data_IF_208334484367
#
_entry.id   IF_208334484367
#
_cell.length_a   1.000
_cell.length_b   1.000
_cell.length_c   1.000
_cell.angle_alpha   90.00
_cell.angle_beta   90.00
_cell.angle_gamma   90.00
#
_symmetry.space_group_name_H-M   'P 1'
#
loop_
_entity.id
_entity.type
_entity.pdbx_description
1 polymer ?
#
# COMPACT_ATOMS: atom_id res chain seq x y z
N UNK A 1 5.89 18.73 4.95
CA UNK A 1 6.15 17.88 3.82
C UNK A 1 5.10 18.56 2.54
N UNK A 2 3.58 18.51 2.57
CA UNK A 2 2.97 19.13 1.15
C UNK A 2 2.81 19.97 1.43
N UNK A 3 2.33 21.13 0.55
CA UNK A 3 2.43 22.55 0.37
C UNK A 3 1.06 22.76 0.61
N UNK A 4 -0.15 23.39 1.63
CA UNK A 4 -1.51 23.11 1.59
C UNK A 4 -1.96 25.37 1.21
N UNK A 5 -2.63 26.00 2.31
CA UNK A 5 -2.72 26.66 2.04
C UNK A 5 -2.13 27.88 2.42
N UNK A 6 -0.92 27.95 3.01
CA UNK A 6 -0.24 28.81 3.94
C UNK A 6 1.16 28.74 2.83
N UNK A 7 1.25 28.07 1.66
CA UNK A 7 2.50 28.22 0.85
C UNK A 7 3.89 27.60 1.04
N UNK A 8 3.76 26.63 2.77
CA UNK A 8 4.99 26.25 3.07
C UNK A 8 4.58 25.03 2.68
N UNK A 9 5.73 24.11 2.14
CA UNK A 9 5.63 22.34 1.81
C UNK A 9 6.02 22.24 0.07
N UNK A 10 6.03 21.29 -0.05
CA UNK A 10 5.89 20.57 -1.38
C UNK A 10 5.12 20.47 -2.00
N UNK A 11 4.63 20.99 -3.49
CA UNK A 11 3.34 20.47 -4.44
C UNK A 11 4.07 18.44 -4.64
N UNK A 12 2.85 17.77 -4.80
CA UNK A 12 3.20 16.33 -5.06
C UNK A 12 3.59 16.11 -6.28
N UNK A 13 2.56 16.79 -7.66
CA UNK A 13 2.23 17.29 -8.66
C UNK A 13 4.36 16.99 -9.16
N UNK A 14 4.52 18.48 -8.81
CA UNK A 14 6.20 19.20 -8.57
C UNK A 14 7.01 18.31 -8.73
N UNK A 15 6.66 17.56 -7.31
CA UNK A 15 7.56 16.45 -7.21
C UNK A 15 7.86 15.09 -7.88
N UNK A 16 6.57 14.77 -8.37
CA UNK A 16 6.62 13.55 -9.28
C UNK A 16 7.39 14.24 -10.99
N UNK A 17 6.94 15.46 -11.08
CA UNK A 17 7.57 15.56 -12.43
C UNK A 17 8.98 16.09 -12.73
N UNK A 18 9.50 16.70 -11.46
CA UNK A 18 11.01 17.05 -11.72
C UNK A 18 11.78 15.38 -11.75
N UNK A 19 11.17 14.15 -11.31
CA UNK A 19 11.91 12.95 -11.46
C UNK A 19 11.84 11.95 -12.67
N UNK A 20 12.68 12.57 -13.49
CA UNK A 20 13.35 12.04 -14.44
C UNK A 20 14.75 11.43 -14.40
N UNK A 21 15.02 10.58 -15.66
CA UNK A 21 16.25 10.41 -15.92
C UNK A 21 16.43 10.12 -17.22
N UNK A 22 17.57 9.42 -17.92
CA UNK A 22 18.06 9.46 -19.37
C UNK A 22 17.86 7.82 -19.92
N UNK A 23 16.86 7.14 -18.84
CA UNK A 23 16.53 6.01 -19.36
C UNK A 23 14.95 5.77 -19.46
N UNK A 24 14.04 6.69 -18.46
CA UNK A 24 12.55 6.50 -18.25
C UNK A 24 11.68 7.58 -19.44
N UNK A 25 12.58 8.43 -20.36
CA UNK A 25 11.44 9.10 -20.79
C UNK A 25 10.94 10.58 -20.23
N UNK A 26 9.67 10.66 -20.04
CA UNK A 26 9.06 11.99 -19.14
C UNK A 26 9.03 11.89 -17.82
N UNK A 27 9.27 10.59 -17.28
CA UNK A 27 9.50 9.88 -15.92
C UNK A 27 8.19 9.78 -15.28
N UNK A 28 7.80 10.17 -13.99
CA UNK A 28 6.39 10.44 -13.12
C UNK A 28 5.17 11.31 -14.04
N UNK A 29 5.63 12.27 -14.83
CA UNK A 29 4.34 12.54 -15.97
C UNK A 29 3.15 11.91 -15.80
N UNK A 30 2.03 12.54 -15.96
CA UNK A 30 1.03 11.86 -15.27
C UNK A 30 -0.05 10.78 -14.49
N UNK A 31 1.29 10.45 -13.62
CA UNK A 31 0.82 9.93 -12.92
C UNK A 31 -0.12 10.52 -11.19
N UNK A 32 0.28 12.19 -10.90
CA UNK A 32 -0.67 12.68 -10.48
C UNK A 32 -1.85 12.53 -10.98
N UNK A 33 -2.19 12.55 -12.04
CA UNK A 33 -3.67 13.23 -12.67
C UNK A 33 -4.40 11.05 -12.61
N UNK A 34 -3.44 10.19 -12.89
CA UNK A 34 -3.94 8.85 -12.82
C UNK A 34 -5.00 8.79 -11.13
N UNK A 35 -3.33 9.15 -10.15
CA UNK A 35 -4.28 9.05 -8.59
C UNK A 35 -5.08 9.87 -8.65
N UNK A 36 -5.18 10.56 -9.07
CA UNK A 36 -6.58 11.90 -8.68
C UNK A 36 -7.55 11.83 -9.62
N UNK A 37 -7.89 11.05 -10.36
CA UNK A 37 -9.06 10.80 -11.10
C UNK A 37 -9.64 9.20 -11.18
N UNK A 38 -9.13 8.70 -11.20
CA UNK A 38 -9.45 7.05 -10.93
C UNK A 38 -9.16 6.38 -9.53
N UNK A 39 -10.48 6.02 -9.23
CA UNK A 39 -10.24 5.58 -7.70
C UNK A 39 -10.11 3.79 -7.61
N UNK A 40 -9.68 3.35 -9.02
CA UNK A 40 -9.63 2.06 -9.18
C UNK A 40 -7.78 1.62 -9.38
N UNK A 41 -7.24 3.02 -9.84
CA UNK A 41 -5.49 3.42 -9.96
C UNK A 41 -5.44 3.32 -7.74
N UNK A 42 -6.04 4.16 -6.89
CA UNK A 42 -5.78 4.31 -5.73
C UNK A 42 -6.18 2.94 -5.11
N UNK A 43 -7.29 2.52 -5.67
CA UNK A 43 -7.59 1.01 -4.38
C UNK A 43 -6.46 -0.25 -5.19
N UNK A 44 -5.61 0.20 -6.31
CA UNK A 44 -5.24 -0.79 -6.72
C UNK A 44 -3.87 -0.68 -5.75
N UNK A 45 -3.19 0.40 -5.63
CA UNK A 45 -1.89 0.24 -4.78
C UNK A 45 -2.42 0.33 -3.39
N UNK A 46 -3.29 0.93 -2.39
CA UNK A 46 -3.95 0.88 -1.32
C UNK A 46 -3.93 -0.84 -0.68
N UNK A 47 -4.65 -1.49 -2.02
CA UNK A 47 -4.66 -3.19 -1.12
C UNK A 47 -3.79 -3.75 -1.11
N UNK A 48 -2.82 -3.53 -2.45
CA UNK A 48 -1.56 -4.05 -2.71
C UNK A 48 -0.28 -3.63 -1.50
N UNK A 49 -0.40 -2.66 -1.36
CA UNK A 49 0.34 -2.17 0.38
C UNK A 49 -0.37 -3.16 1.66
N UNK A 50 -1.37 -2.50 1.75
CA UNK A 50 -2.14 -3.24 2.77
C UNK A 50 -2.34 -4.40 2.99
N UNK A 51 -2.51 -5.30 1.83
CA UNK A 51 -2.09 -6.34 1.86
C UNK A 51 -0.72 -7.47 2.42
N UNK A 52 0.20 -6.37 2.05
CA UNK A 52 1.57 -6.83 2.51
C UNK A 52 2.12 -6.25 4.35
N UNK A 53 1.22 -4.97 4.43
CA UNK A 53 1.60 -5.01 5.44
C UNK A 53 0.61 -5.71 6.55
N UNK A 54 -0.58 -6.52 6.42
CA UNK A 54 -1.10 -7.18 7.01
C UNK A 54 -0.48 -8.53 7.51
N UNK A 55 0.35 -8.80 5.99
CA UNK A 55 1.47 -10.36 6.51
C UNK A 55 2.27 -9.75 7.00
N UNK A 56 2.83 -8.73 7.14
CA UNK A 56 4.28 -8.10 7.64
C UNK A 56 4.05 -8.38 9.34
N UNK A 57 2.30 -7.77 9.76
CA UNK A 57 1.86 -7.69 10.92
C UNK A 57 1.90 -9.49 11.40
N UNK A 58 1.19 -10.19 10.39
CA UNK A 58 1.46 -11.56 10.96
C UNK A 58 2.54 -12.03 11.45
N UNK A 59 3.79 -11.58 10.51
CA UNK A 59 5.50 -11.92 11.04
C UNK A 59 5.82 -10.91 12.26
N UNK A 60 5.22 -9.97 12.61
CA UNK A 60 5.81 -9.24 13.78
C UNK A 60 4.66 -9.79 15.04
N UNK A 61 3.62 -10.31 14.97
CA UNK A 61 3.16 -10.73 15.79
C UNK A 61 3.19 -11.84 17.04
N UNK A 62 4.06 -12.97 15.59
CA UNK A 62 4.24 -14.15 16.16
C UNK A 62 5.50 -14.10 17.07
N UNK A 63 6.51 -12.97 16.34
CA UNK A 63 7.77 -13.08 17.48
C UNK A 63 8.16 -11.74 17.85
N UNK A 64 7.12 -11.16 17.87
CA UNK A 64 7.23 -9.95 19.12
C UNK A 64 5.56 -10.01 19.51
N UNK A 65 5.22 -10.82 20.66
CA UNK A 65 4.10 -11.13 21.05
C UNK A 65 3.26 -9.85 21.96
N UNK A 66 2.49 -8.85 21.25
CA UNK A 66 2.13 -7.50 22.19
C UNK A 66 0.90 -7.32 23.35
N UNK A 67 0.68 -8.49 23.31
CA UNK A 67 -0.02 -8.84 24.02
C UNK A 67 0.13 -9.85 25.62
N UNK A 68 -0.48 -9.23 26.91
CA UNK A 68 -0.02 -10.40 27.88
C UNK A 68 -0.62 -11.35 27.81
N UNK A 69 -0.13 -12.69 27.91
CA UNK A 69 -0.42 -13.78 28.27
C UNK A 69 -0.55 -14.15 26.68
N UNK A 70 -0.47 -13.88 25.69
CA UNK A 70 -0.55 -13.93 24.17
C UNK A 70 0.22 -14.95 24.15
N UNK A 71 1.45 -15.12 24.22
CA UNK A 71 2.58 -16.01 24.14
C UNK A 71 2.34 -17.59 24.57
N UNK A 72 1.50 -17.12 25.29
CA UNK A 72 1.36 -18.74 25.63
C UNK A 72 0.48 -19.46 25.07
N UNK A 73 -0.58 -18.09 24.70
CA UNK A 73 -1.72 -19.37 24.01
C UNK A 73 -1.62 -19.75 22.42
N UNK A 74 -0.88 -20.46 22.31
CA UNK A 74 -0.56 -20.95 21.20
C UNK A 74 -1.66 -21.20 19.80
N UNK A 75 -3.14 -21.67 20.19
CA UNK A 75 -4.07 -21.54 19.36
C UNK A 75 -4.24 -20.23 19.11
N UNK A 76 -4.78 -18.94 20.03
CA UNK A 76 -4.39 -17.91 19.35
C UNK A 76 -3.29 -17.54 18.48
N UNK A 77 -1.92 -17.46 18.86
CA UNK A 77 -0.96 -17.07 18.28
C UNK A 77 -1.33 -18.12 16.32
N UNK A 78 -1.43 -19.59 16.31
CA UNK A 78 -1.52 -20.04 14.79
C UNK A 78 -2.99 -19.40 14.04
N UNK A 79 -3.81 -18.93 14.91
CA UNK A 79 -4.92 -18.68 13.98
C UNK A 79 -4.91 -16.86 13.62
N UNK A 80 -4.15 -16.18 14.70
CA UNK A 80 -3.92 -14.71 14.11
C UNK A 80 -2.66 -14.48 13.18
N UNK A 81 -1.69 -15.49 13.00
CA UNK A 81 -0.80 -15.51 11.92
C UNK A 81 -1.68 -15.66 10.74
N UNK A 82 -2.17 -16.70 10.54
CA UNK A 82 -2.55 -17.76 9.35
C UNK A 82 -3.92 -16.88 8.87
N UNK A 83 -4.84 -16.29 9.88
CA UNK A 83 -5.57 -15.22 9.16
C UNK A 83 -4.73 -14.11 8.67
N UNK A 84 -4.21 -13.26 9.49
CA UNK A 84 -3.43 -11.86 8.50
C UNK A 84 -2.58 -12.11 7.24
N UNK A 85 -1.86 -13.73 7.49
CA UNK A 85 -1.43 -14.05 6.01
C UNK A 85 -2.36 -14.42 5.02
N UNK A 86 -3.71 -14.78 5.03
CA UNK A 86 -4.85 -14.72 4.37
C UNK A 86 -5.44 -13.93 3.90
N UNK A 87 -5.83 -12.79 5.02
CA UNK A 87 -6.34 -11.44 4.34
C UNK A 87 -5.46 -10.90 3.94
N UNK A 88 -3.45 -10.90 4.01
CA UNK A 88 -2.47 -9.92 3.28
C UNK A 88 -2.96 -10.93 1.69
N UNK A 89 -3.08 -11.84 1.55
CA UNK A 89 -2.85 -12.73 0.11
C UNK A 89 -4.24 -12.08 -0.70
N UNK A 90 -5.50 -12.47 0.10
CA UNK A 90 -6.40 -11.67 -1.02
C UNK A 90 -6.41 -9.82 -0.96
N UNK A 91 -6.53 -9.18 -0.42
CA UNK A 91 -6.00 -7.90 -0.55
C UNK A 91 -5.05 -8.00 -1.77
N UNK A 92 -3.79 -8.28 -1.96
CA UNK A 92 -2.43 -8.33 -2.53
C UNK A 92 -3.66 -8.84 -4.21
N UNK A 93 -4.07 -9.84 -4.48
CA UNK A 93 -4.83 -10.36 -5.27
C UNK A 93 -5.97 -9.35 -6.13
N UNK A 94 -6.85 -8.60 -4.73
CA UNK A 94 -7.60 -7.71 -4.51
C UNK A 94 -6.61 -6.27 -5.69
N UNK A 95 -5.28 -5.82 -5.08
CA UNK A 95 -4.78 -4.76 -5.35
C UNK A 95 -4.28 -4.72 -7.31
N UNK A 96 -3.95 -6.69 -7.01
CA UNK A 96 -4.00 -6.67 -8.92
C UNK A 96 -5.29 -6.53 -9.56
N UNK A 97 -6.25 -7.05 -9.25
CA UNK A 97 -7.58 -6.90 -9.86
C UNK A 97 -7.72 -5.54 -10.30
N UNK A 98 -7.73 -4.87 -9.00
CA UNK A 98 -8.15 -3.69 -9.47
C UNK A 98 -7.15 -2.41 -10.28
N UNK A 99 -5.57 -3.12 -9.77
CA UNK A 99 -4.96 -2.57 -11.14
C UNK A 99 -4.99 -3.06 -12.87
N UNK A 100 -5.61 -4.28 -12.94
CA UNK A 100 -6.23 -4.46 -14.20
C UNK A 100 -7.41 -3.93 -14.93
N UNK A 101 -8.51 -3.98 -13.58
CA UNK A 101 -9.75 -2.65 -14.27
C UNK A 101 -9.05 -1.29 -14.46
N UNK A 102 -8.24 -0.91 -13.67
CA UNK A 102 -7.67 0.92 -13.99
C UNK A 102 -7.29 0.77 -15.58
N UNK A 103 -6.31 -0.12 -16.17
CA UNK A 103 -5.97 -0.36 -17.39
C UNK A 103 -7.44 -0.51 -18.72
N UNK A 104 -8.87 -0.72 -18.30
CA UNK A 104 -9.76 -1.22 -18.85
C UNK A 104 -10.80 0.05 -18.93
N UNK A 105 -10.69 0.71 -17.82
CA UNK A 105 -11.57 2.25 -17.12
C UNK A 105 -11.26 3.10 -16.61
#
# INVERSE_FOLDING_TARGET
MYKTNWFLGHSIKTILEAHKGPFTGEGHKGLYEILTTSWHAQLAINLALFGSLSIIVAHHMYAMPPYPYIAIDYPTQLSLFTHHVWIGGFCIVGGAAHGAIFFVR
#
